data_IF_278261232739
#
_entry.id   IF_278261232739
#
_cell.length_a   1.000
_cell.length_b   1.000
_cell.length_c   1.000
_cell.angle_alpha   90.00
_cell.angle_beta   90.00
_cell.angle_gamma   90.00
#
_symmetry.space_group_name_H-M   'P 1'
#
loop_
_entity.id
_entity.type
_entity.pdbx_description
1 polymer ?
#
# COMPACT_ATOMS: atom_id res chain seq x y z
N UNK A 1 -17.42 -4.86 10.16
CA UNK A 1 -17.09 -6.48 9.49
C UNK A 1 -16.12 -6.71 9.65
N UNK A 2 -15.28 -7.14 10.39
CA UNK A 2 -13.95 -7.46 10.32
C UNK A 2 -13.88 -8.89 10.29
N UNK A 3 -13.08 -9.44 9.14
CA UNK A 3 -12.17 -10.66 9.45
C UNK A 3 -12.65 -12.63 9.03
N UNK A 4 -13.32 -11.87 7.62
CA UNK A 4 -13.27 -13.64 6.77
C UNK A 4 -12.66 -13.73 5.85
N UNK A 5 -11.84 -12.21 5.47
CA UNK A 5 -10.83 -12.51 4.10
C UNK A 5 -9.39 -12.41 4.62
N UNK A 6 -9.25 -11.70 6.04
CA UNK A 6 -7.38 -11.66 6.28
C UNK A 6 -7.18 -13.09 6.81
N UNK A 7 -7.62 -13.76 7.51
CA UNK A 7 -7.21 -15.18 7.93
C UNK A 7 -6.97 -15.81 6.57
N UNK A 8 -7.91 -15.82 5.53
CA UNK A 8 -7.56 -16.32 4.64
C UNK A 8 -6.85 -16.53 3.60
N UNK A 9 -6.69 -15.14 3.11
CA UNK A 9 -5.71 -14.98 2.46
C UNK A 9 -4.38 -14.96 2.95
N UNK A 10 -3.68 -14.63 4.44
CA UNK A 10 -3.00 -15.22 5.21
C UNK A 10 -2.65 -16.90 5.30
N UNK A 11 -3.43 -17.48 5.75
CA UNK A 11 -3.47 -18.55 5.26
C UNK A 11 -3.32 -19.59 3.38
N UNK A 12 -4.16 -18.82 3.05
CA UNK A 12 -3.64 -19.31 0.94
C UNK A 12 -2.56 -18.91 0.91
N UNK A 13 -1.74 -17.62 1.13
CA UNK A 13 -0.30 -17.07 1.31
C UNK A 13 0.80 -18.64 2.03
N UNK A 14 0.48 -18.68 2.96
CA UNK A 14 1.28 -19.99 3.92
C UNK A 14 1.21 -21.18 3.47
N UNK A 15 -0.28 -21.63 3.01
CA UNK A 15 -0.63 -22.95 1.63
C UNK A 15 0.48 -22.63 0.92
N UNK A 16 0.25 -21.77 0.02
CA UNK A 16 1.21 -21.51 -1.25
C UNK A 16 2.88 -21.47 -1.08
N UNK A 17 3.44 -21.62 -0.05
CA UNK A 17 4.46 -21.08 0.46
C UNK A 17 5.09 -22.79 0.75
N UNK A 18 4.17 -23.55 1.55
CA UNK A 18 4.64 -24.70 2.09
C UNK A 18 4.30 -25.85 0.99
N UNK A 19 3.54 -25.63 0.00
CA UNK A 19 3.22 -26.30 -1.43
C UNK A 19 4.72 -26.15 -1.95
N UNK A 20 5.36 -25.33 -2.10
CA UNK A 20 6.63 -24.90 -3.16
C UNK A 20 7.51 -25.51 -3.26
N UNK A 21 7.53 -26.37 -2.27
CA UNK A 21 8.80 -27.55 -1.54
C UNK A 21 9.53 -26.64 -0.50
N UNK A 22 9.57 -25.75 0.00
CA UNK A 22 10.42 -25.57 1.11
C UNK A 22 10.87 -26.54 2.43
N UNK A 23 11.67 -26.95 1.83
CA UNK A 23 12.40 -28.18 2.64
C UNK A 23 13.13 -27.20 4.19
N UNK A 24 12.22 -27.09 5.15
CA UNK A 24 12.46 -26.88 6.25
C UNK A 24 12.12 -25.24 6.84
N UNK A 25 12.56 -24.57 6.13
CA UNK A 25 12.52 -22.94 6.02
C UNK A 25 12.03 -21.90 5.04
N UNK A 26 11.08 -21.14 5.65
CA UNK A 26 10.56 -19.75 4.81
C UNK A 26 11.53 -18.69 5.19
N UNK A 27 12.21 -18.39 3.28
CA UNK A 27 13.23 -17.18 3.29
C UNK A 27 12.78 -16.10 2.91
N UNK A 28 13.31 -15.08 3.68
CA UNK A 28 13.04 -13.23 2.92
C UNK A 28 12.56 -13.83 1.63
N UNK A 29 13.31 -13.91 0.76
CA UNK A 29 13.25 -13.84 -0.79
C UNK A 29 11.99 -15.11 -1.15
N UNK A 30 11.51 -15.94 -0.59
CA UNK A 30 10.53 -16.34 -0.71
C UNK A 30 9.53 -15.59 -0.12
N UNK A 31 9.45 -15.17 0.82
CA UNK A 31 7.98 -13.99 1.07
C UNK A 31 8.02 -13.21 -0.03
N UNK A 32 9.27 -12.73 -0.10
CA UNK A 32 9.21 -11.43 -1.41
C UNK A 32 8.72 -12.16 -2.53
N UNK A 33 8.85 -12.88 -3.30
CA UNK A 33 8.43 -13.76 -4.66
C UNK A 33 6.93 -13.50 -4.41
N UNK A 34 6.48 -14.11 -3.14
CA UNK A 34 5.14 -14.40 -3.10
C UNK A 34 4.16 -13.13 -2.94
N UNK A 35 4.80 -12.06 -2.02
CA UNK A 35 3.99 -10.77 -1.95
C UNK A 35 4.49 -10.14 -3.06
N UNK A 36 4.77 -10.26 -4.04
CA UNK A 36 5.19 -9.71 -5.52
C UNK A 36 3.65 -10.36 -5.99
N UNK A 37 3.45 -11.95 -6.04
CA UNK A 37 2.58 -12.49 -7.22
C UNK A 37 1.00 -12.09 -6.29
N UNK A 38 1.31 -11.54 -5.13
CA UNK A 38 0.19 -11.53 -4.60
C UNK A 38 -0.37 -10.26 -4.63
N UNK A 39 0.60 -9.14 -4.71
CA UNK A 39 0.03 -7.95 -5.65
C UNK A 39 -0.75 -8.16 -7.17
N UNK A 40 -0.03 -8.74 -7.69
CA UNK A 40 -0.06 -9.08 -9.09
C UNK A 40 -2.01 -9.63 -9.12
N UNK A 41 -1.68 -10.80 -8.12
CA UNK A 41 -3.44 -11.07 -7.93
C UNK A 41 -4.76 -10.27 -7.97
N UNK A 42 -4.33 -9.55 -6.59
CA UNK A 42 -4.86 -8.41 -6.30
C UNK A 42 -5.44 -7.11 -7.43
N UNK A 43 -4.37 -7.07 -7.99
CA UNK A 43 -4.71 -6.14 -9.09
C UNK A 43 -5.36 -6.62 -10.31
N UNK A 44 -5.46 -8.58 -10.68
CA UNK A 44 -6.09 -8.50 -11.32
C UNK A 44 -7.76 -8.97 -10.94
N UNK A 45 -8.27 -9.11 -9.66
CA UNK A 45 -9.03 -9.20 -8.78
C UNK A 45 -9.71 -7.82 -9.12
N UNK A 46 -8.97 -6.99 -8.59
CA UNK A 46 -9.38 -5.26 -8.74
C UNK A 46 -10.25 -5.21 -10.25
N UNK A 47 -9.82 -5.66 -11.52
CA UNK A 47 -9.55 -5.35 -12.64
C UNK A 47 -10.85 -6.15 -13.20
N UNK A 48 -11.28 -7.09 -12.61
CA UNK A 48 -12.42 -8.25 -12.72
C UNK A 48 -13.42 -7.63 -11.89
N UNK A 49 -13.46 -7.07 -10.96
CA UNK A 49 -14.74 -6.52 -9.75
C UNK A 49 -15.44 -5.17 -9.98
N UNK A 50 -14.17 -4.46 -11.07
CA UNK A 50 -14.19 -3.23 -11.01
C UNK A 50 -14.77 -2.30 -12.51
N UNK A 51 -15.52 -1.55 -12.68
CA UNK A 51 -16.14 -1.16 -13.57
C UNK A 51 -15.13 0.25 -14.37
N UNK A 52 -14.92 -0.06 -15.84
CA UNK A 52 -13.96 0.27 -16.19
C UNK A 52 -13.25 2.01 -15.86
N UNK A 53 -14.39 2.95 -15.87
CA UNK A 53 -13.64 4.13 -15.12
C UNK A 53 -13.58 4.22 -13.90
N UNK A 54 -13.34 2.89 -13.05
CA UNK A 54 -13.29 2.91 -11.52
C UNK A 54 -11.67 2.41 -11.61
N UNK A 55 -11.60 1.41 -12.62
CA UNK A 55 -10.51 0.47 -12.43
C UNK A 55 -9.30 1.59 -12.73
N UNK A 56 -9.51 2.31 -13.84
CA UNK A 56 -8.65 3.35 -13.85
C UNK A 56 -8.09 4.03 -12.75
N UNK A 57 -9.29 4.63 -12.42
CA UNK A 57 -9.05 5.40 -11.08
C UNK A 57 -8.21 4.84 -9.65
N UNK A 58 -8.58 3.24 -9.62
CA UNK A 58 -7.68 2.40 -8.55
C UNK A 58 -6.87 2.74 -9.16
N UNK A 59 -6.20 1.68 -10.31
CA UNK A 59 -4.33 1.79 -10.56
C UNK A 59 -4.00 2.93 -10.44
N UNK A 60 -4.46 4.42 -11.07
CA UNK A 60 -3.60 5.41 -11.05
C UNK A 60 -3.44 5.64 -9.11
N UNK A 61 -4.46 4.80 -8.57
CA UNK A 61 -4.36 5.17 -6.62
C UNK A 61 -3.01 4.65 -6.02
N UNK A 62 -3.26 3.51 -6.86
CA UNK A 62 -2.02 2.50 -6.62
C UNK A 62 -0.67 3.23 -6.80
N UNK A 63 -0.48 3.25 -7.85
CA UNK A 63 0.82 4.19 -8.78
C UNK A 63 0.98 5.24 -7.66
N UNK A 64 -0.09 6.02 -7.42
CA UNK A 64 0.40 7.32 -7.21
C UNK A 64 0.59 7.25 -5.49
N UNK A 65 0.09 6.77 -5.14
CA UNK A 65 0.55 6.47 -3.53
C UNK A 65 1.74 5.58 -2.93
N UNK A 66 2.05 4.48 -4.02
CA UNK A 66 3.04 3.80 -3.87
C UNK A 66 4.82 4.65 -4.17
N UNK A 67 4.47 5.65 -5.10
CA UNK A 67 5.02 6.48 -5.77
C UNK A 67 5.55 7.35 -5.02
N UNK A 68 4.54 8.33 -4.25
CA UNK A 68 4.77 8.74 -3.18
C UNK A 68 5.35 8.16 -1.76
N UNK A 69 5.09 6.89 -1.30
CA UNK A 69 5.88 5.87 -0.45
C UNK A 69 7.10 5.69 -0.78
N UNK A 70 7.47 5.42 -1.82
CA UNK A 70 8.85 5.53 -2.09
C UNK A 70 10.10 6.48 -2.70
N UNK A 71 9.54 7.71 -3.11
CA UNK A 71 10.28 8.81 -2.89
C UNK A 71 10.39 9.13 -1.54
N UNK A 72 9.73 8.81 -0.69
CA UNK A 72 9.62 9.74 1.14
C UNK A 72 10.36 8.63 1.67
N UNK A 73 10.48 7.41 0.98
CA UNK A 73 11.28 6.55 1.30
C UNK A 73 10.81 5.94 2.60
N UNK A 74 9.61 5.73 2.49
CA UNK A 74 8.81 5.21 4.21
C UNK A 74 7.46 4.42 3.34
N UNK A 75 6.86 3.72 4.09
CA UNK A 75 5.98 2.87 3.16
C UNK A 75 4.70 3.12 4.54
N UNK A 76 4.56 4.05 5.03
CA UNK A 76 3.55 4.88 5.88
C UNK A 76 3.08 5.94 5.32
N UNK A 77 1.52 6.12 5.02
CA UNK A 77 1.63 8.31 5.07
C UNK A 77 0.68 8.45 5.60
N UNK A 78 0.18 9.66 6.13
CA UNK A 78 -0.87 10.17 6.43
C UNK A 78 -1.78 10.76 5.57
N UNK A 79 -3.18 11.09 5.83
CA UNK A 79 -4.06 11.66 5.25
C UNK A 79 -5.23 12.55 6.14
N UNK A 80 -5.38 13.60 5.86
CA UNK A 80 -6.08 14.72 6.94
C UNK A 80 -7.48 13.81 7.19
N UNK A 81 -8.56 14.11 8.02
CA UNK A 81 -9.31 13.57 8.11
C UNK A 81 -10.32 14.31 7.77
N UNK A 82 -10.17 15.41 7.87
CA UNK A 82 -11.16 17.01 6.82
C UNK A 82 -11.04 16.48 5.49
N UNK A 83 -10.00 15.56 4.83
CA UNK A 83 -9.94 15.28 3.28
C UNK A 83 -11.33 14.32 3.55
N UNK A 84 -10.74 12.84 3.72
CA UNK A 84 -10.87 12.11 3.50
C UNK A 84 -13.23 12.33 4.16
N UNK A 85 -13.14 13.02 5.11
CA UNK A 85 -14.82 14.11 5.46
C UNK A 85 -15.59 14.72 4.05
N UNK A 86 -14.87 15.51 3.98
CA UNK A 86 -15.00 16.62 2.42
C UNK A 86 -14.76 16.50 0.89
N UNK A 87 -13.94 14.69 1.42
CA UNK A 87 -13.48 14.50 -0.58
C UNK A 87 -14.18 12.98 -0.82
N UNK A 88 -15.36 12.92 -1.14
CA UNK A 88 -16.37 11.76 -1.60
C UNK A 88 -14.96 10.62 -1.73
N UNK A 89 -14.76 11.32 -3.01
CA UNK A 89 -13.97 10.65 -4.56
C UNK A 89 -12.36 10.22 -3.35
N UNK A 90 -11.76 10.87 -3.07
CA UNK A 90 -10.38 10.67 -2.26
C UNK A 90 -10.93 9.29 -1.20
N UNK A 91 -11.86 9.82 -0.55
CA UNK A 91 -12.35 8.36 0.81
C UNK A 91 -12.48 7.21 -0.06
N UNK A 92 -13.68 6.95 -1.11
CA UNK A 92 -14.31 6.08 -1.83
C UNK A 92 -12.88 5.96 -2.25
N UNK A 93 -12.01 5.95 -3.26
CA UNK A 93 -10.32 5.21 -3.88
C UNK A 93 -9.95 4.62 -2.67
N UNK A 94 -9.41 5.43 -1.00
CA UNK A 94 -8.72 4.86 0.03
C UNK A 94 -9.35 3.62 -0.05
N UNK A 95 -10.53 3.79 0.52
CA UNK A 95 -11.52 2.44 1.25
C UNK A 95 -11.42 0.92 -0.13
N UNK A 96 -11.75 2.03 -1.48
CA UNK A 96 -11.56 0.61 -2.12
C UNK A 96 -10.08 -0.32 -2.42
N UNK A 97 -8.93 0.88 -2.20
CA UNK A 97 -7.81 0.20 -2.05
C UNK A 97 -7.31 -0.59 -0.61
N UNK A 98 -8.09 -0.16 0.56
CA UNK A 98 -8.12 -1.13 1.89
C UNK A 98 -8.82 -2.35 1.70
N UNK A 99 -9.93 -2.21 0.73
CA UNK A 99 -10.90 -3.30 0.46
C UNK A 99 -9.99 -4.53 -0.12
N UNK A 100 -9.40 -4.57 -1.28
CA UNK A 100 -8.06 -4.94 -2.14
C UNK A 100 -6.63 -4.98 -0.93
N UNK A 101 -6.66 -4.57 -0.01
CA UNK A 101 -5.55 -4.80 0.76
C UNK A 101 -4.53 -4.51 -0.03
N UNK A 102 -4.06 -3.42 -0.91
CA UNK A 102 -3.27 -2.48 -1.97
C UNK A 102 -2.51 -1.65 -0.30
N UNK A 103 -3.44 -0.73 0.54
CA UNK A 103 -2.72 -0.28 1.75
C UNK A 103 -3.57 -0.54 3.42
N UNK A 104 -3.23 -0.45 4.07
CA UNK A 104 -3.38 -0.92 5.83
C UNK A 104 -3.87 0.08 6.28
N UNK A 105 -4.90 0.03 7.36
CA UNK A 105 -5.38 1.09 8.05
C UNK A 105 -4.46 0.75 9.28
N UNK A 106 -3.60 2.25 9.99
CA UNK A 106 -2.31 1.74 11.05
C UNK A 106 -2.92 2.56 12.07
N UNK A 107 -3.68 4.01 12.05
CA UNK A 107 -3.66 4.43 13.13
C UNK A 107 -4.62 5.65 12.72
N UNK A 108 -5.41 5.82 13.51
CA UNK A 108 -6.55 7.35 13.81
C UNK A 108 -6.39 8.63 14.62
N UNK A 109 -6.94 9.35 14.44
CA UNK A 109 -6.78 10.31 15.07
C UNK A 109 -5.43 10.92 15.94
N UNK A 110 -4.66 10.90 14.19
CA UNK A 110 -2.90 10.89 15.09
C UNK A 110 -2.68 11.92 14.27
N UNK A 111 -1.98 12.95 15.20
CA UNK A 111 -1.90 14.46 15.55
C UNK A 111 -0.05 14.46 14.28
N UNK A 112 0.04 15.05 13.86
CA UNK A 112 1.63 15.37 12.89
C UNK A 112 2.51 16.30 13.92
N UNK A 113 3.52 15.81 13.86
CA UNK A 113 4.47 16.84 14.87
C UNK A 113 4.55 17.78 14.25
N UNK A 114 4.72 18.04 12.78
CA UNK A 114 4.94 19.57 12.28
C UNK A 114 3.87 20.36 11.52
N UNK A 115 2.44 19.80 11.77
CA UNK A 115 1.38 20.32 11.26
C UNK A 115 0.17 19.92 12.32
N UNK A 116 -0.31 20.92 12.43
CA UNK A 116 -2.05 20.96 12.66
C UNK A 116 -3.29 20.35 12.38
N UNK A 117 -3.95 19.47 12.78
CA UNK A 117 -5.30 18.73 12.56
C UNK A 117 -4.60 17.24 13.09
N UNK A 118 -5.64 16.50 12.67
CA UNK A 118 -6.51 15.14 12.94
C UNK A 118 -6.02 14.18 11.27
N UNK A 119 -5.45 13.03 11.50
CA UNK A 119 -5.14 12.37 10.69
C UNK A 119 -5.15 10.87 10.82
N UNK A 120 -5.13 10.31 9.78
CA UNK A 120 -5.05 9.24 9.53
C UNK A 120 -4.41 8.36 8.74
N UNK A 121 -3.23 7.37 9.91
CA UNK A 121 -1.78 6.77 8.69
C UNK A 121 -2.45 5.45 8.17
N UNK A 122 -1.92 5.03 6.80
CA UNK A 122 -2.00 3.97 6.57
C UNK A 122 -0.55 3.59 5.77
N UNK A 123 -0.60 2.02 5.71
CA UNK A 123 0.80 1.51 5.14
C UNK A 123 0.48 1.01 3.84
N UNK A 124 1.19 1.19 2.95
CA UNK A 124 1.11 0.03 1.47
C UNK A 124 1.72 -0.84 1.98
N UNK A 125 0.90 -2.09 1.25
CA UNK A 125 1.33 -3.84 1.80
C UNK A 125 2.69 -3.75 1.06
N UNK A 126 3.29 -4.84 1.43
CA UNK A 126 4.49 -5.39 1.03
C UNK A 126 4.55 -5.47 -0.70
N UNK A 127 3.95 -6.23 -0.71
CA UNK A 127 3.56 -6.51 -2.72
C UNK A 127 4.10 -5.03 -3.75
N UNK A 128 3.98 -4.00 -2.65
CA UNK A 128 3.79 -2.64 -3.36
C UNK A 128 5.52 -2.49 -3.78
N UNK A 129 6.43 -2.97 -2.89
CA UNK A 129 8.20 -2.62 -2.73
C UNK A 129 9.07 -4.17 -2.46
N UNK A 130 7.83 -5.37 -2.45
CA UNK A 130 8.84 -6.58 -2.52
C UNK A 130 9.73 -6.92 -3.65
N UNK A 131 9.45 -7.00 -4.98
CA UNK A 131 10.26 -6.43 -5.70
C UNK A 131 11.81 -6.18 -5.35
N UNK A 132 11.99 -4.77 -4.44
CA UNK A 132 12.94 -4.65 -4.55
C UNK A 132 14.06 -5.01 -3.70
N UNK A 133 15.16 -5.79 -4.36
CA UNK A 133 15.75 -6.58 -3.96
C UNK A 133 16.80 -5.97 -2.40
N UNK A 134 16.92 -4.78 -2.44
CA UNK A 134 17.77 -4.12 -1.21
C UNK A 134 16.64 -2.75 -1.08
N UNK A 135 15.69 -2.97 0.02
CA UNK A 135 15.33 -2.06 0.48
C UNK A 135 16.05 -0.72 0.86
N UNK A 136 17.35 -1.15 1.57
CA UNK A 136 18.67 -0.28 2.01
C UNK A 136 18.87 1.21 1.45
N UNK A 137 18.36 2.09 2.19
CA UNK A 137 18.31 3.63 1.33
C UNK A 137 17.55 4.04 0.62
N UNK A 138 16.56 3.01 0.20
CA UNK A 138 15.41 3.34 -0.95
C UNK A 138 14.32 3.37 0.10
N UNK A 139 13.81 2.34 0.96
CA UNK A 139 12.55 2.15 1.96
C UNK A 139 13.04 1.98 3.31
N UNK A 140 12.75 2.63 4.23
CA UNK A 140 12.46 2.41 5.48
C UNK A 140 10.98 1.98 6.24
N UNK A 141 10.87 1.00 6.59
CA UNK A 141 9.65 0.52 7.15
C UNK A 141 9.04 0.70 8.18
N UNK A 142 8.75 1.20 8.52
CA UNK A 142 8.25 1.72 10.07
C UNK A 142 7.46 -0.13 10.75
N UNK A 143 8.07 -0.74 11.62
CA UNK A 143 7.52 -1.80 11.95
C UNK A 143 6.20 -1.65 13.12
N UNK A 144 5.42 -1.57 12.45
CA UNK A 144 3.98 -1.72 13.25
C UNK A 144 3.35 -2.13 14.15
N UNK A 145 4.42 -3.12 14.66
CA UNK A 145 4.55 -4.26 15.80
C UNK A 145 4.96 -3.73 17.01
N UNK A 146 5.85 -2.87 16.21
CA UNK A 146 6.58 -1.77 18.09
C UNK A 146 5.82 -0.99 18.47
N UNK A 147 6.12 -1.13 19.91
CA UNK A 147 5.47 0.10 20.65
C UNK A 147 5.93 1.70 20.67
N UNK A 148 7.04 1.88 19.81
CA UNK A 148 7.26 2.80 19.12
C UNK A 148 6.50 3.26 17.56
N UNK A 149 6.00 2.65 17.43
CA UNK A 149 5.26 2.40 15.81
C UNK A 149 4.32 4.13 15.96
N UNK A 150 3.63 4.17 16.65
CA UNK A 150 2.50 5.14 16.82
C UNK A 150 3.19 6.67 16.50
N UNK A 151 4.15 6.63 17.67
CA UNK A 151 5.52 7.98 17.23
C UNK A 151 6.02 7.96 16.24
N UNK A 152 6.82 7.10 15.70
CA UNK A 152 7.55 7.40 14.39
C UNK A 152 6.78 7.74 13.01
N UNK A 153 4.76 7.07 13.20
CA UNK A 153 3.81 7.74 12.10
C UNK A 153 3.33 9.12 12.43
N UNK A 154 3.51 9.87 14.08
CA UNK A 154 3.30 11.00 13.61
C UNK A 154 4.44 11.95 12.77
N UNK A 155 5.21 11.61 12.26
CA UNK A 155 6.64 12.38 11.17
C UNK A 155 6.21 11.28 10.05
N UNK A 156 5.26 10.71 10.01
CA UNK A 156 5.08 10.34 8.62
C UNK A 156 4.66 11.26 7.41
N UNK A 157 4.90 11.21 6.04
CA UNK A 157 4.66 12.39 5.27
C UNK A 157 3.24 12.44 4.76
N UNK A 158 2.46 13.33 4.87
CA UNK A 158 1.38 13.74 4.39
C UNK A 158 1.29 13.34 3.03
N UNK A 159 0.02 12.62 2.24
CA UNK A 159 0.05 12.84 1.34
C UNK A 159 -1.40 13.69 1.45
N UNK A 160 -1.11 14.78 0.74
CA UNK A 160 -2.10 16.04 0.40
C UNK A 160 -3.21 15.73 -1.17
N UNK A 161 -4.29 16.75 -1.05
CA UNK A 161 -4.97 16.29 -1.98
C UNK A 161 -4.46 17.28 -3.38
N UNK A 162 -4.24 18.03 -3.05
CA UNK A 162 -2.81 18.59 -4.28
C UNK A 162 -2.08 17.74 -5.16
N UNK A 163 -1.23 17.19 -4.16
CA UNK A 163 -0.09 16.13 -4.15
C UNK A 163 -1.00 15.19 -4.77
N UNK A 164 -1.61 14.44 -4.62
CA UNK A 164 -2.73 12.98 -4.91
C UNK A 164 -3.04 13.85 -6.20
N UNK A 165 -3.95 14.79 -6.36
CA UNK A 165 -4.63 14.77 -7.46
C UNK A 165 -3.56 15.32 -9.14
N UNK A 166 -2.27 15.92 -8.53
CA UNK A 166 -1.55 15.98 -9.64
C UNK A 166 -0.85 15.07 -10.31
N UNK A 167 -0.29 13.75 -8.65
CA UNK A 167 0.00 12.46 -9.28
C UNK A 167 -0.97 11.01 -10.81
N UNK A 168 -2.23 11.25 -9.95
CA UNK A 168 -3.15 10.87 -10.86
C UNK A 168 -3.62 11.38 -12.40
N UNK A 169 -2.97 12.63 -12.36
CA UNK A 169 -3.15 13.18 -13.42
C UNK A 169 -2.16 12.84 -14.27
N UNK A 170 -0.52 12.97 -13.69
CA UNK A 170 0.63 12.42 -14.47
C UNK A 170 1.10 11.29 -14.42
N UNK A 171 -0.05 10.61 -13.54
CA UNK A 171 0.28 9.19 -14.07
C UNK A 171 0.29 8.38 -15.85
N UNK A 172 1.38 7.09 -16.07
CA UNK A 172 1.63 7.05 -16.96
C UNK A 172 0.60 6.58 -17.70
N UNK A 173 0.11 6.40 -19.34
CA UNK A 173 -0.84 5.18 -19.42
C UNK A 173 -0.79 4.05 -19.53
N UNK A 174 0.92 3.30 -19.63
CA UNK A 174 0.97 2.05 -19.17
C UNK A 174 1.20 1.50 -17.70
N UNK A 175 0.33 1.87 -16.87
CA UNK A 175 0.57 1.71 -15.31
C UNK A 175 0.88 0.59 -14.65
N UNK A 176 0.23 -0.45 -15.46
CA UNK A 176 0.42 -2.03 -14.84
C UNK A 176 1.79 -2.50 -15.54
N UNK A 177 2.34 -1.99 -16.35
CA UNK A 177 3.71 -2.30 -16.85
C UNK A 177 4.44 -1.73 -15.65
N UNK A 178 4.46 -0.67 -15.17
CA UNK A 178 5.04 0.38 -14.23
C UNK A 178 5.33 -0.24 -12.76
N UNK A 179 3.78 -0.61 -12.62
CA UNK A 179 3.44 -1.71 -11.08
C UNK A 179 4.33 -2.95 -11.12
N UNK A 180 4.64 -3.36 -12.26
CA UNK A 180 5.19 -4.93 -12.00
C UNK A 180 6.51 -4.69 -12.62
N UNK A 181 7.32 -3.92 -13.02
CA UNK A 181 8.45 -3.49 -13.49
C UNK A 181 9.30 -4.00 -11.92
N UNK A 182 10.39 -4.84 -12.08
CA UNK A 182 10.94 -4.96 -11.42
C UNK A 182 12.23 -3.02 -11.31
N UNK A 183 12.03 -2.45 -9.66
CA UNK A 183 12.72 -1.75 -9.80
C UNK A 183 14.35 -1.73 -9.19
N UNK A 184 14.56 -2.83 -10.64
CA UNK A 184 16.41 -3.22 -10.54
C UNK A 184 17.47 -1.94 -10.60
N UNK A 185 17.85 -0.82 -10.15
CA UNK A 185 18.71 0.31 -10.13
C UNK A 185 19.22 0.52 -8.78
#
# INVERSE_FOLDING_TARGET
MAGGGVPRDVLSLFIDVLGSGAETRIGKDEVRLLSKANLERRIDELKQDSQYDEQDALLKGIYSIREFCLRRKTNVFLIAEKVLQQDDSVKALIFRLMDYRIIHSCADALTHKSQEGSYQAFAIDIGCYAHMRKLTGKLSEIDLTQATAKEKMRSAPILGLKELGESLVSAPENIEDELLKDVDS
#
